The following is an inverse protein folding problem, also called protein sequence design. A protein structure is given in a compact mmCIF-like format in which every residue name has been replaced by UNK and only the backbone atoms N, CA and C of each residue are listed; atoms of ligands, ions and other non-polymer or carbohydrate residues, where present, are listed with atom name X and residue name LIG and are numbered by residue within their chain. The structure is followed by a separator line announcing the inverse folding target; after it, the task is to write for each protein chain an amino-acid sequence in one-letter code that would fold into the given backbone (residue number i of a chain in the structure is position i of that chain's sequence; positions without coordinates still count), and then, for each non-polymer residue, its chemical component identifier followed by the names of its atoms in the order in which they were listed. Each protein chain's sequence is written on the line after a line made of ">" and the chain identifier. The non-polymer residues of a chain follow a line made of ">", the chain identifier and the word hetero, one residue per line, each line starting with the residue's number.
data_IF_164555521455
#
_entry.id   IF_164555521455
#
_cell.length_a   1.000
_cell.length_b   1.000
_cell.length_c   1.000
_cell.angle_alpha   90.00
_cell.angle_beta   90.00
_cell.angle_gamma   90.00
#
_symmetry.space_group_name_H-M   'P 1'
#
loop_
_entity.id
_entity.type
_entity.pdbx_description
1 polymer ?
#
# COMPACT_ATOMS: atom_id res chain seq x y z
N UNK A 1 -20.50 -28.47 -24.47
CA UNK A 1 -20.10 -29.21 -26.01
C UNK A 1 -18.43 -28.85 -25.67
N UNK A 2 -17.69 -30.22 -25.53
CA UNK A 2 -16.29 -30.04 -25.07
C UNK A 2 -15.62 -30.43 -26.34
N UNK A 3 -14.39 -29.17 -26.56
CA UNK A 3 -13.41 -29.83 -27.81
C UNK A 3 -12.46 -30.33 -27.25
N UNK A 4 -11.72 -31.41 -28.15
CA UNK A 4 -10.81 -31.90 -27.96
C UNK A 4 -9.29 -31.62 -28.01
N UNK A 5 -8.66 -31.09 -26.77
CA UNK A 5 -7.31 -31.20 -27.39
C UNK A 5 -6.59 -31.38 -26.03
N UNK A 6 -5.58 -32.47 -25.54
CA UNK A 6 -5.20 -32.32 -24.51
C UNK A 6 -3.34 -31.80 -24.44
N UNK A 7 -3.15 -31.28 -23.62
CA UNK A 7 -1.66 -30.18 -23.68
C UNK A 7 -0.83 -30.36 -22.36
N UNK A 8 0.27 -30.79 -22.44
CA UNK A 8 1.58 -31.47 -21.11
C UNK A 8 1.98 -30.91 -20.59
N UNK A 9 1.65 -30.51 -19.22
CA UNK A 9 2.77 -29.73 -18.19
C UNK A 9 3.28 -30.00 -17.84
N UNK A 10 4.77 -29.19 -18.01
CA UNK A 10 5.87 -29.76 -17.91
C UNK A 10 6.31 -28.48 -15.94
N UNK A 11 6.23 -29.50 -15.25
CA UNK A 11 6.72 -29.30 -13.82
C UNK A 11 8.09 -28.39 -13.90
N UNK A 12 7.99 -27.05 -13.18
CA UNK A 12 9.30 -26.88 -12.85
C UNK A 12 9.19 -27.30 -11.34
N UNK A 13 10.09 -28.02 -11.06
CA UNK A 13 10.57 -28.74 -9.63
C UNK A 13 9.95 -28.19 -8.18
N UNK A 14 9.62 -28.58 -7.76
CA UNK A 14 8.98 -28.55 -6.25
C UNK A 14 7.72 -28.09 -5.90
N UNK A 15 6.93 -27.71 -6.60
CA UNK A 15 5.78 -27.38 -6.07
C UNK A 15 4.62 -27.82 -7.09
N UNK A 16 3.77 -29.16 -6.94
CA UNK A 16 2.79 -29.87 -7.81
C UNK A 16 1.30 -28.33 -7.60
N UNK A 17 1.21 -27.50 -7.60
CA UNK A 17 -0.01 -26.79 -7.26
C UNK A 17 0.44 -24.91 -7.26
N UNK A 18 1.58 -24.95 -7.78
CA UNK A 18 2.13 -23.59 -7.87
C UNK A 18 1.60 -22.91 -9.10
N UNK A 19 1.09 -23.34 -9.85
CA UNK A 19 -0.09 -22.90 -10.96
C UNK A 19 -1.29 -23.25 -11.36
N UNK A 20 -2.07 -22.36 -11.73
CA UNK A 20 -3.36 -22.70 -12.69
C UNK A 20 -3.70 -22.17 -13.82
N UNK A 21 -3.21 -23.19 -14.86
CA UNK A 21 -4.01 -22.28 -16.39
C UNK A 21 -5.11 -22.60 -16.46
N UNK A 22 -5.80 -21.45 -17.05
CA UNK A 22 -7.34 -21.54 -16.93
C UNK A 22 -7.31 -21.16 -18.74
N UNK A 23 -7.39 -22.00 -19.71
CA UNK A 23 -7.70 -21.78 -20.88
C UNK A 23 -8.96 -21.68 -21.26
N UNK A 24 -9.38 -20.38 -21.91
CA UNK A 24 -10.95 -20.58 -22.76
C UNK A 24 -10.31 -20.74 -24.44
N UNK A 25 -11.07 -21.66 -24.75
CA UNK A 25 -10.96 -21.92 -26.01
C UNK A 25 -12.09 -20.94 -27.07
N UNK A 26 -11.88 -19.88 -27.61
CA UNK A 26 -12.89 -19.06 -28.42
C UNK A 26 -12.57 -19.50 -29.94
N UNK A 27 -13.69 -20.87 -30.13
CA UNK A 27 -13.85 -21.64 -31.57
C UNK A 27 -14.27 -21.07 -32.41
N UNK A 28 -14.10 -19.60 -32.80
CA UNK A 28 -14.74 -18.77 -33.85
C UNK A 28 -13.86 -17.47 -33.79
N UNK A 29 -12.42 -17.62 -33.64
CA UNK A 29 -11.65 -16.72 -34.38
C UNK A 29 -10.67 -16.81 -34.98
N UNK A 30 -10.66 -16.69 -36.18
CA UNK A 30 -10.02 -17.41 -37.66
C UNK A 30 -8.33 -16.47 -36.96
N UNK A 31 -7.81 -16.15 -35.93
CA UNK A 31 -6.94 -15.47 -36.06
C UNK A 31 -5.65 -16.12 -35.69
N UNK A 32 -4.58 -16.20 -35.46
CA UNK A 32 -2.94 -16.58 -35.45
C UNK A 32 -2.50 -15.53 -34.13
N UNK A 33 -3.21 -14.72 -33.66
CA UNK A 33 -2.90 -13.55 -32.42
C UNK A 33 -3.12 -13.92 -31.11
N UNK A 34 -2.90 -13.81 -30.18
CA UNK A 34 -3.54 -14.46 -28.91
C UNK A 34 -3.79 -12.73 -28.43
N UNK A 35 -4.96 -13.19 -28.68
CA UNK A 35 -5.98 -11.97 -28.08
C UNK A 35 -6.10 -12.20 -26.57
N UNK A 36 -6.12 -11.19 -26.06
CA UNK A 36 -6.59 -10.76 -24.85
C UNK A 36 -8.21 -10.96 -25.19
N UNK A 37 -9.09 -11.22 -23.96
CA UNK A 37 -10.17 -11.31 -24.43
C UNK A 37 -11.29 -10.09 -24.09
N UNK A 38 -11.68 -9.61 -24.56
CA UNK A 38 -12.30 -8.18 -24.17
C UNK A 38 -13.78 -8.68 -23.82
N UNK A 39 -13.90 -7.80 -22.35
CA UNK A 39 -15.52 -7.91 -22.22
C UNK A 39 -16.67 -7.20 -23.08
N UNK A 40 -17.49 -7.91 -22.90
CA UNK A 40 -18.68 -7.06 -23.59
C UNK A 40 -18.75 -5.03 -23.29
N UNK A 41 -18.22 -5.03 -22.25
CA UNK A 41 -18.14 -3.80 -22.14
C UNK A 41 -16.73 -3.06 -22.34
N UNK A 42 -15.96 -3.87 -22.89
CA UNK A 42 -14.28 -3.34 -23.69
C UNK A 42 -13.78 -3.53 -22.47
N UNK A 43 -13.47 -3.89 -21.52
CA UNK A 43 -12.46 -4.56 -20.18
C UNK A 43 -11.76 -5.47 -20.21
N UNK A 44 -10.17 -4.99 -20.80
CA UNK A 44 -9.12 -6.22 -20.81
C UNK A 44 -9.60 -7.03 -19.74
N UNK A 45 -9.83 -8.37 -20.11
CA UNK A 45 -9.15 -9.44 -18.91
C UNK A 45 -8.04 -9.42 -18.61
N UNK A 46 -7.57 -10.11 -17.77
CA UNK A 46 -6.13 -10.14 -17.06
C UNK A 46 -5.51 -11.24 -17.66
N UNK A 47 -4.31 -11.03 -18.49
CA UNK A 47 -3.59 -11.89 -18.41
C UNK A 47 -2.79 -13.67 -17.65
N UNK A 48 -2.64 -12.77 -16.64
CA UNK A 48 -2.64 -13.37 -15.22
C UNK A 48 -3.14 -13.46 -14.29
N UNK A 49 -3.83 -14.42 -13.62
CA UNK A 49 -4.09 -14.12 -11.59
C UNK A 49 -3.49 -14.94 -11.30
N UNK A 50 -2.68 -14.38 -9.54
CA UNK A 50 -2.00 -15.28 -8.67
C UNK A 50 -2.92 -15.66 -7.81
N UNK A 51 -3.57 -16.67 -7.33
CA UNK A 51 -4.67 -17.41 -6.56
C UNK A 51 -3.91 -17.99 -5.10
N UNK A 52 -2.92 -17.65 -4.73
CA UNK A 52 -1.92 -18.20 -3.80
C UNK A 52 -2.52 -18.32 -2.32
N UNK A 53 -2.99 -16.74 -2.26
CA UNK A 53 -3.46 -15.72 -0.81
C UNK A 53 -4.94 -15.88 -1.23
N UNK A 54 -5.45 -16.52 -1.98
CA UNK A 54 -6.95 -16.27 -2.21
C UNK A 54 -7.65 -18.10 -2.23
N UNK A 55 -8.23 -18.35 -0.88
CA UNK A 55 -8.62 -19.38 0.00
C UNK A 55 -9.99 -19.41 -0.44
N UNK A 56 -10.60 -18.89 -1.38
CA UNK A 56 -12.24 -19.08 -1.90
C UNK A 56 -12.24 -19.36 -3.68
N UNK A 57 -11.27 -18.57 -3.98
CA UNK A 57 -11.28 -19.02 -5.02
C UNK A 57 -10.17 -20.48 -5.55
N UNK A 58 -9.25 -20.89 -4.96
CA UNK A 58 -8.85 -22.01 -4.64
C UNK A 58 -9.78 -23.09 -4.17
N UNK A 59 -11.09 -22.80 -3.29
CA UNK A 59 -12.08 -23.69 -2.79
C UNK A 59 -12.84 -23.86 -3.76
N UNK A 60 -13.08 -23.08 -4.77
CA UNK A 60 -13.79 -23.17 -5.99
C UNK A 60 -12.96 -23.79 -6.91
N UNK A 61 -12.12 -23.74 -7.69
CA UNK A 61 -11.14 -24.61 -8.32
C UNK A 61 -10.78 -26.17 -7.88
N UNK A 62 -10.60 -26.44 -6.44
CA UNK A 62 -10.87 -27.64 -5.91
C UNK A 62 -12.44 -27.95 -5.93
N UNK A 63 -13.73 -27.69 -5.88
CA UNK A 63 -14.71 -28.36 -5.97
C UNK A 63 -14.82 -28.54 -7.63
N UNK A 64 -14.70 -27.85 -8.39
CA UNK A 64 -14.93 -27.50 -9.93
C UNK A 64 -13.59 -28.84 -10.02
N UNK A 65 -12.75 -29.29 -9.89
CA UNK A 65 -11.99 -30.37 -10.30
C UNK A 65 -12.51 -31.74 -9.44
N UNK A 66 -13.10 -31.78 -8.54
CA UNK A 66 -13.71 -32.96 -7.40
C UNK A 66 -15.01 -33.25 -8.18
N UNK A 67 -15.81 -32.67 -8.30
CA UNK A 67 -17.25 -33.07 -9.75
C UNK A 67 -16.83 -33.42 -11.00
N UNK A 68 -15.27 -32.58 -11.23
CA UNK A 68 -14.93 -33.35 -12.51
C UNK A 68 -14.90 -35.08 -12.93
N UNK A 69 -14.53 -35.08 -11.64
CA UNK A 69 -14.38 -36.88 -11.51
C UNK A 69 -15.48 -37.87 -11.42
N UNK A 70 -16.53 -36.96 -10.96
CA UNK A 70 -17.36 -37.93 -10.79
C UNK A 70 -18.41 -37.79 -12.09
N UNK A 71 -18.59 -37.48 -13.22
CA UNK A 71 -18.71 -37.56 -14.21
C UNK A 71 -20.13 -37.20 -14.52
N UNK A 72 -20.98 -37.27 -13.72
CA UNK A 72 -22.40 -37.18 -13.66
C UNK A 72 -22.99 -35.81 -14.34
N UNK A 73 -24.71 -35.94 -14.58
CA UNK A 73 -25.27 -34.76 -14.87
C UNK A 73 -24.91 -33.79 -13.97
N UNK A 74 -26.06 -34.01 -12.12
CA UNK A 74 -25.47 -33.07 -11.34
C UNK A 74 -24.30 -32.74 -11.42
N UNK A 75 -22.76 -33.00 -11.04
CA UNK A 75 -21.82 -32.85 -11.48
C UNK A 75 -21.45 -31.48 -11.87
N UNK A 76 -22.30 -31.68 -13.22
CA UNK A 76 -22.28 -30.84 -14.52
C UNK A 76 -22.37 -29.84 -14.81
N UNK A 77 -23.65 -29.46 -13.18
CA UNK A 77 -24.57 -28.45 -13.36
C UNK A 77 -24.01 -27.92 -12.06
N UNK A 78 -23.49 -28.49 -11.11
CA UNK A 78 -22.16 -27.67 -9.97
C UNK A 78 -21.49 -27.11 -10.34
N UNK A 79 -20.71 -27.84 -11.11
CA UNK A 79 -19.22 -27.45 -11.81
C UNK A 79 -19.82 -25.68 -12.50
N UNK A 80 -20.67 -25.69 -13.48
CA UNK A 80 -21.00 -24.70 -14.42
C UNK A 80 -21.48 -23.72 -13.23
N UNK A 81 -22.18 -23.89 -12.54
CA UNK A 81 -22.59 -23.08 -10.76
C UNK A 81 -20.80 -22.44 -10.27
N UNK A 82 -20.70 -23.66 -9.86
CA UNK A 82 -18.78 -23.11 -9.44
C UNK A 82 -18.14 -22.41 -9.80
N UNK A 83 -18.10 -22.55 -10.99
CA UNK A 83 -17.38 -21.69 -12.28
C UNK A 83 -18.11 -20.26 -12.67
N UNK A 84 -19.13 -20.38 -12.24
CA UNK A 84 -19.47 -18.94 -12.44
C UNK A 84 -19.26 -17.91 -11.29
N UNK A 85 -19.68 -18.75 -10.05
CA UNK A 85 -19.07 -18.10 -9.24
C UNK A 85 -17.48 -17.61 -9.24
N UNK A 86 -16.69 -18.47 -9.46
CA UNK A 86 -15.34 -18.31 -9.40
C UNK A 86 -15.23 -17.19 -10.13
N UNK A 87 -15.48 -17.11 -11.65
CA UNK A 87 -15.50 -16.11 -12.57
C UNK A 87 -15.81 -14.71 -11.86
N UNK A 88 -16.98 -15.06 -11.25
CA UNK A 88 -17.46 -13.31 -10.65
C UNK A 88 -16.61 -13.13 -9.75
N UNK A 89 -15.93 -14.04 -8.76
CA UNK A 89 -15.01 -13.73 -7.98
C UNK A 89 -13.72 -13.28 -8.36
N UNK A 90 -13.13 -13.55 -9.22
CA UNK A 90 -12.06 -12.73 -10.38
C UNK A 90 -12.32 -11.75 -10.96
N UNK A 91 -13.78 -11.41 -12.02
CA UNK A 91 -13.52 -10.36 -11.89
C UNK A 91 -14.09 -8.82 -10.96
N UNK A 92 -14.85 -9.58 -9.32
CA UNK A 92 -14.86 -8.63 -8.93
C UNK A 92 -13.30 -7.82 -8.05
N UNK A 93 -12.41 -8.82 -8.08
CA UNK A 93 -10.87 -8.67 -7.78
C UNK A 93 -10.16 -7.91 -8.10
N UNK A 94 -10.47 -8.48 -9.55
CA UNK A 94 -9.24 -7.84 -10.70
C UNK A 94 -9.76 -7.03 -11.84
N UNK A 95 -10.75 -6.87 -12.15
CA UNK A 95 -11.75 -6.22 -12.66
C UNK A 95 -12.33 -4.71 -12.45
N UNK A 96 -12.53 -4.78 -11.02
CA UNK A 96 -12.70 -3.15 -10.76
C UNK A 96 -11.16 -2.01 -10.16
N UNK A 97 -11.15 -1.78 -11.28
CA UNK A 97 -9.88 -0.67 -11.06
C UNK A 97 -10.33 0.38 -9.70
N UNK A 98 -11.90 0.95 -10.02
CA UNK A 98 -11.97 1.53 -8.31
C UNK A 98 -11.58 0.81 -7.11
N UNK A 99 -12.19 -0.38 -7.00
CA UNK A 99 -11.99 -1.30 -5.98
C UNK A 99 -10.51 -1.70 -5.29
N UNK A 100 -9.84 -1.95 -6.65
CA UNK A 100 -8.61 -2.25 -6.21
C UNK A 100 -7.22 -1.32 -5.99
N UNK A 101 -7.96 0.11 -6.94
CA UNK A 101 -7.10 1.35 -5.96
C UNK A 101 -7.34 1.80 -4.95
N UNK A 102 -8.97 2.02 -4.47
CA UNK A 102 -9.04 1.83 -3.26
C UNK A 102 -8.72 1.71 -1.87
N UNK A 103 -8.50 -0.17 -1.97
CA UNK A 103 -7.47 -0.85 -1.66
C UNK A 103 -6.39 -0.78 -1.15
N UNK A 104 -5.86 -0.36 -2.07
CA UNK A 104 -4.16 -0.38 -1.94
C UNK A 104 -4.17 1.54 -1.87
N UNK A 105 -4.89 2.57 -1.90
CA UNK A 105 -4.84 3.51 -1.25
C UNK A 105 -4.82 3.28 -0.03
N UNK A 106 -5.78 2.66 0.35
CA UNK A 106 -6.51 2.47 1.74
C UNK A 106 -5.41 1.61 2.61
N UNK A 107 -4.73 0.63 2.01
CA UNK A 107 -3.52 0.12 2.92
C UNK A 107 -2.43 0.66 2.82
N UNK A 108 -1.91 1.90 2.04
CA UNK A 108 -0.52 2.68 1.95
C UNK A 108 -0.67 4.05 2.63
N UNK A 109 -2.10 4.27 2.76
CA UNK A 109 -2.42 5.36 3.83
C UNK A 109 -2.77 4.93 5.54
N UNK A 110 -2.85 3.35 5.51
CA UNK A 110 -2.74 2.99 7.07
C UNK A 110 -1.19 2.71 7.03
N UNK A 111 -0.37 2.46 6.24
CA UNK A 111 1.05 2.07 6.22
C UNK A 111 1.75 3.36 6.70
N UNK A 112 1.24 4.88 6.25
CA UNK A 112 2.03 5.60 6.23
C UNK A 112 1.67 6.71 7.43
N UNK A 113 -0.24 6.17 8.06
CA UNK A 113 0.42 6.59 9.35
C UNK A 113 0.61 6.06 10.49
N UNK A 114 0.99 4.58 10.49
CA UNK A 114 2.07 4.03 11.13
C UNK A 114 3.34 4.64 11.11
N UNK A 115 3.85 4.84 10.37
CA UNK A 115 5.46 5.85 10.04
C UNK A 115 5.14 7.29 10.84
N UNK A 116 3.89 7.91 10.48
CA UNK A 116 3.93 9.15 11.13
C UNK A 116 3.39 8.64 12.51
N UNK A 117 2.52 8.24 13.10
CA UNK A 117 2.95 8.07 14.21
C UNK A 117 4.33 7.70 15.03
N UNK A 118 5.17 6.79 14.49
CA UNK A 118 5.85 6.65 15.15
C UNK A 118 7.42 8.16 14.71
N UNK A 119 7.25 8.97 13.94
CA UNK A 119 7.64 10.04 14.38
C UNK A 119 7.23 10.83 15.21
N UNK A 120 5.70 10.85 15.33
CA UNK A 120 5.39 11.80 16.81
C UNK A 120 6.10 11.09 18.18
N UNK A 121 6.23 9.82 18.32
CA UNK A 121 6.66 9.22 19.54
C UNK A 121 7.88 9.02 19.58
N UNK A 122 8.99 9.68 18.40
CA UNK A 122 10.13 9.40 17.88
C UNK A 122 10.86 11.07 17.86
N UNK A 123 10.24 12.14 17.38
CA UNK A 123 10.59 12.96 16.85
C UNK A 123 12.67 13.46 17.59
N UNK A 124 12.70 13.58 18.82
CA UNK A 124 13.56 13.79 19.04
C UNK A 124 14.71 12.96 18.47
N UNK A 125 14.53 11.94 18.26
CA UNK A 125 15.43 10.90 17.95
C UNK A 125 16.17 11.08 16.41
N UNK A 126 16.91 10.47 16.41
CA UNK A 126 17.69 10.66 15.01
C UNK A 126 16.78 9.73 13.72
N UNK A 127 15.75 9.98 13.03
CA UNK A 127 15.07 9.26 12.31
C UNK A 127 15.40 9.06 10.98
N UNK A 128 15.43 8.24 10.31
CA UNK A 128 16.04 7.66 8.81
C UNK A 128 15.06 7.81 7.70
N UNK A 129 15.13 8.14 6.55
CA UNK A 129 13.59 7.44 5.79
C UNK A 129 13.51 6.06 5.62
N UNK A 130 14.98 5.45 5.54
CA UNK A 130 14.68 3.86 5.80
C UNK A 130 14.23 3.06 6.48
N UNK A 131 14.13 3.69 8.22
CA UNK A 131 13.32 2.82 8.81
C UNK A 131 11.99 3.44 9.13
N UNK A 132 11.63 4.58 8.35
CA UNK A 132 10.06 4.83 8.26
C UNK A 132 9.75 4.21 6.94
N UNK A 133 10.33 3.60 6.36
CA UNK A 133 9.73 2.78 5.10
C UNK A 133 9.79 1.47 5.58
N UNK A 134 10.86 1.14 6.22
CA UNK A 134 10.13 -0.32 6.94
C UNK A 134 9.32 -0.52 7.70
N UNK A 135 9.04 0.41 8.70
CA UNK A 135 7.81 0.50 9.14
C UNK A 135 6.45 0.60 8.42
N UNK A 136 6.71 1.46 7.31
CA UNK A 136 5.59 1.01 6.62
C UNK A 136 5.74 0.07 5.62
N UNK A 137 6.47 -0.69 5.77
CA UNK A 137 6.32 -1.87 4.35
C UNK A 137 6.71 -1.55 3.32
N UNK A 138 7.36 -0.39 2.81
CA UNK A 138 7.69 0.02 1.61
C UNK A 138 8.57 0.22 1.24
N UNK A 139 8.94 0.41 0.21
CA UNK A 139 10.50 0.60 -0.38
C UNK A 139 10.69 2.48 -0.23
N UNK A 140 11.82 2.80 0.18
CA UNK A 140 12.22 4.10 0.14
C UNK A 140 11.74 5.00 -0.31
N UNK A 141 11.74 4.69 -1.99
CA UNK A 141 11.17 5.71 -2.95
C UNK A 141 9.43 5.54 -3.19
N UNK A 142 9.13 4.63 -2.89
CA UNK A 142 7.29 4.31 -2.71
C UNK A 142 7.41 5.20 -1.55
N UNK A 143 7.66 5.28 -0.37
CA UNK A 143 7.35 5.54 0.82
C UNK A 143 7.48 7.35 0.79
N UNK A 144 8.55 7.63 0.70
CA UNK A 144 8.35 9.27 0.30
C UNK A 144 7.43 9.72 -0.89
N UNK A 145 7.28 9.15 -1.74
CA UNK A 145 5.72 9.56 -2.23
C UNK A 145 4.88 9.49 -1.97
N UNK A 146 4.36 8.48 -1.52
CA UNK A 146 3.20 8.03 -0.83
C UNK A 146 2.83 8.89 0.40
N UNK A 147 4.28 9.38 1.76
CA UNK A 147 3.62 9.87 2.83
C UNK A 147 3.45 11.42 2.44
N UNK A 148 3.68 12.02 0.79
CA UNK A 148 3.64 13.34 0.48
C UNK A 148 2.18 13.43 0.22
N UNK A 149 2.17 12.20 -0.95
CA UNK A 149 0.74 12.05 -0.90
C UNK A 149 -0.45 12.32 0.15
N UNK A 150 -0.23 11.93 1.14
CA UNK A 150 -0.83 11.58 1.94
C UNK A 150 -0.81 12.46 2.88
N UNK A 151 0.34 13.19 2.96
CA UNK A 151 0.51 14.33 4.84
C UNK A 151 0.63 15.55 3.88
N UNK A 152 1.16 15.34 2.40
CA UNK A 152 0.83 17.14 1.96
C UNK A 152 2.32 17.36 1.90
N UNK A 153 3.19 16.90 3.02
CA UNK A 153 4.58 17.16 3.53
C UNK A 153 5.60 15.98 2.98
N UNK A 154 6.89 16.23 3.00
CA UNK A 154 7.64 15.02 3.00
C UNK A 154 7.95 14.52 4.35
N UNK A 155 8.52 13.29 4.44
CA UNK A 155 9.11 12.76 5.77
C UNK A 155 10.09 13.48 6.63
N UNK A 156 11.41 14.09 6.11
CA UNK A 156 12.04 14.90 6.53
C UNK A 156 11.38 16.18 6.81
N UNK A 157 10.44 16.64 6.00
CA UNK A 157 9.86 18.62 6.15
C UNK A 157 8.82 18.39 7.52
N UNK A 158 7.98 17.09 7.61
CA UNK A 158 7.13 16.69 8.74
C UNK A 158 8.37 16.32 9.92
N UNK A 159 9.18 15.70 9.94
CA UNK A 159 9.83 15.70 11.36
C UNK A 159 10.49 16.85 11.72
N UNK A 160 11.09 17.78 11.13
CA UNK A 160 11.28 19.07 11.18
C UNK A 160 10.12 20.28 11.69
N UNK A 161 8.60 20.02 11.02
CA UNK A 161 7.62 20.60 11.70
C UNK A 161 7.25 20.11 13.12
N UNK A 162 7.45 18.94 13.50
CA UNK A 162 7.29 18.22 14.55
C UNK A 162 7.91 18.80 15.47
N UNK A 163 9.17 18.41 15.19
CA UNK A 163 10.21 19.38 16.40
C UNK A 163 9.99 20.66 16.91
N UNK A 164 9.74 21.59 15.42
CA UNK A 164 9.56 23.01 16.00
C UNK A 164 8.05 23.44 16.72
N UNK A 165 7.11 22.54 16.41
CA UNK A 165 5.88 22.60 16.73
C UNK A 165 6.09 22.23 18.31
N UNK A 166 7.31 20.99 18.65
CA UNK A 166 6.94 20.59 19.71
C UNK A 166 8.26 22.07 20.82
N UNK A 167 9.35 22.41 20.11
CA UNK A 167 9.90 23.51 20.79
C UNK A 167 9.18 24.26 20.96
N UNK A 168 7.94 25.09 20.20
CA UNK A 168 6.96 26.22 20.51
C UNK A 168 6.18 26.16 21.68
N UNK A 169 6.27 24.41 21.78
CA UNK A 169 5.45 24.52 23.21
C UNK A 169 6.12 24.57 24.53
N UNK A 170 7.17 23.98 24.16
CA UNK A 170 8.16 23.78 25.43
C UNK A 170 8.38 25.61 25.53
N UNK A 171 8.61 26.41 25.17
CA UNK A 171 9.41 27.39 24.62
C UNK A 171 7.92 28.26 25.72
N UNK A 172 7.05 28.01 25.40
CA UNK A 172 5.49 28.93 26.19
C UNK A 172 5.53 27.85 27.68
N UNK A 173 5.89 26.75 27.43
CA UNK A 173 5.36 25.96 29.01
C UNK A 173 6.58 25.38 30.00
N UNK A 174 7.87 25.90 30.07
CA UNK A 174 8.90 25.23 30.80
C UNK A 174 10.05 26.60 31.07
N UNK A 175 10.52 26.49 32.20
CA UNK A 175 12.01 27.75 32.37
C UNK A 175 12.80 26.70 31.36
N UNK A 176 13.03 26.39 30.91
CA UNK A 176 14.11 25.53 30.36
C UNK A 176 14.78 26.89 29.19
N UNK A 177 15.86 26.93 28.92
CA UNK A 177 16.49 27.84 28.44
C UNK A 177 16.51 26.99 26.57
N UNK A 178 16.89 28.21 25.67
CA UNK A 178 16.78 27.55 24.05
C UNK A 178 17.56 26.53 24.29
N UNK A 179 19.18 26.37 25.00
CA UNK A 179 20.03 25.30 24.66
C UNK A 179 19.46 23.74 24.75
N UNK A 180 18.78 23.73 25.92
CA UNK A 180 17.87 22.85 26.10
C UNK A 180 16.70 22.27 25.30
N UNK A 181 15.87 23.14 25.09
CA UNK A 181 15.05 22.88 24.33
C UNK A 181 15.48 22.28 23.10
N UNK A 182 16.42 22.88 22.67
CA UNK A 182 16.84 22.50 21.13
C UNK A 182 17.45 21.40 21.17
N UNK A 183 17.95 20.25 22.38
CA UNK A 183 18.35 19.29 22.86
C UNK A 183 17.19 18.66 23.00
N UNK A 184 16.55 18.39 23.35
CA UNK A 184 15.00 18.24 24.04
C UNK A 184 14.19 17.72 22.86
N UNK A 185 14.18 18.56 21.86
CA UNK A 185 13.40 18.28 20.38
C UNK A 185 14.28 17.79 19.59
N UNK A 186 15.71 17.36 19.35
CA UNK A 186 16.37 16.48 18.79
C UNK A 186 17.58 17.07 17.92
N UNK A 187 17.87 18.56 18.05
CA UNK A 187 18.76 19.30 17.70
C UNK A 187 20.58 19.10 18.79
N UNK A 188 20.95 18.52 18.30
CA UNK A 188 22.52 18.78 18.55
C UNK A 188 23.45 19.82 18.83
N UNK A 189 22.63 20.71 17.53
CA UNK A 189 23.48 21.92 17.10
C UNK A 189 22.73 23.25 17.62
N UNK A 190 22.74 23.99 18.55
CA UNK A 190 21.96 25.00 18.58
C UNK A 190 21.72 25.80 17.72
N UNK A 191 22.87 26.38 17.35
CA UNK A 191 22.84 27.63 16.11
C UNK A 191 21.69 26.83 14.71
N UNK A 192 21.79 25.53 14.30
CA UNK A 192 21.54 24.89 13.53
C UNK A 192 19.70 24.92 13.61
N UNK A 193 19.30 24.72 15.11
CA UNK A 193 18.20 24.81 15.66
C UNK A 193 17.65 26.18 15.06
N UNK A 194 18.44 27.17 15.78
CA UNK A 194 17.85 28.60 15.63
C UNK A 194 17.86 28.92 14.58
N UNK A 195 18.43 28.52 13.25
CA UNK A 195 18.30 29.06 11.86
C UNK A 195 17.53 27.87 11.14
N UNK A 196 16.87 26.97 11.79
CA UNK A 196 15.86 26.42 11.23
C UNK A 196 14.83 26.57 11.23
N UNK A 197 14.41 26.79 12.59
CA UNK A 197 13.33 27.79 13.65
C UNK A 197 13.27 29.17 12.74
N UNK A 198 13.63 30.06 13.24
CA UNK A 198 14.01 31.27 12.09
C UNK A 198 13.12 30.99 10.60
N UNK A 199 13.96 29.84 9.86
CA UNK A 199 13.93 30.04 8.79
C UNK A 199 11.94 29.27 8.34
N UNK A 200 11.13 28.88 9.55
CA UNK A 200 10.15 28.40 9.31
C UNK A 200 9.27 29.31 10.04
N UNK A 201 9.76 29.80 10.82
CA UNK A 201 8.57 30.66 11.66
C UNK A 201 9.16 32.27 11.60
N UNK A 202 10.14 32.66 10.94
CA UNK A 202 10.45 34.20 10.23
C UNK A 202 11.04 34.93 11.57
N UNK A 203 10.88 34.37 12.59
CA UNK A 203 11.73 34.46 13.54
C UNK A 203 12.72 33.74 14.47
N UNK A 204 13.71 34.58 15.63
CA UNK A 204 14.30 33.85 16.22
C UNK A 204 13.76 32.63 17.50
N UNK A 205 14.06 31.80 18.35
CA UNK A 205 13.34 31.37 19.19
C UNK A 205 13.30 32.38 20.12
N UNK A 206 14.60 32.94 20.64
CA UNK A 206 14.21 34.54 21.29
C UNK A 206 13.49 35.25 21.32
N UNK A 207 13.09 35.98 20.02
CA UNK A 207 12.04 36.84 19.73
C UNK A 207 10.98 36.30 19.62
N UNK A 208 10.44 34.67 19.24
CA UNK A 208 9.53 34.51 19.89
C UNK A 208 8.89 34.46 20.86
N UNK A 209 9.66 34.26 21.97
CA UNK A 209 9.27 34.55 23.52
C UNK A 209 9.47 35.90 23.67
N UNK A 210 9.73 36.70 23.29
CA UNK A 210 9.74 38.11 24.08
C UNK A 210 8.37 38.45 23.15
N UNK A 211 7.67 38.16 21.85
CA UNK A 211 6.41 38.70 21.53
C UNK A 211 5.83 37.93 22.24
N UNK A 212 5.59 36.54 22.71
CA UNK A 212 4.47 36.01 23.44
C UNK A 212 4.28 36.90 24.23
N UNK A 213 5.12 37.23 25.24
CA UNK A 213 5.22 38.03 26.89
C UNK A 213 4.28 39.05 26.71
N UNK A 214 4.81 40.36 25.17
CA UNK A 214 4.21 41.27 24.96
C UNK A 214 2.55 41.01 24.61
N UNK A 215 1.85 39.88 23.75
CA UNK A 215 0.90 39.49 23.21
C UNK A 215 -0.18 38.92 24.56
N UNK A 216 0.70 38.92 25.96
CA UNK A 216 0.08 38.10 26.82
C UNK A 216 -0.33 39.11 28.31
N UNK A 217 0.14 40.26 28.10
CA UNK A 217 0.08 41.26 28.80
C UNK A 217 -1.42 42.21 28.13
#
# INVERSE_FOLDING_TARGET
>A
VFPQESFYVKTTSNSPFGRYHIHFDFTRIKTKRTLSPTLLDGTLWPRLVHLEDDLEARSLCTDIILHKLEDSLPSKIIMNGKFSAFLGLLLDRHLSPSAQRTRQNLKSRRNVMLAREHIKASYAKDITLKELADIAGLSTNYFGRMFKAHIGVSPRHYIIETRLNQAKRMLLGSDKNISEIARLVGYDNICYFSSEFRKREGISPTEFIARLIEEGE
#
